data_IF_133125845757
#
_entry.id   IF_133125845757
#
_cell.length_a   1.000
_cell.length_b   1.000
_cell.length_c   1.000
_cell.angle_alpha   90.00
_cell.angle_beta   90.00
_cell.angle_gamma   90.00
#
_symmetry.space_group_name_H-M   'P 1'
#
loop_
_entity.id
_entity.type
_entity.pdbx_description
1 polymer ?
#
# COMPACT_ATOMS: atom_id res chain seq x y z
N UNK A 1 15.96 11.77 17.46
CA UNK A 1 14.96 11.18 16.10
C UNK A 1 13.83 10.97 16.00
N UNK A 2 13.09 10.80 17.33
CA UNK A 2 11.48 10.71 17.11
C UNK A 2 10.28 11.84 17.23
N UNK A 3 11.02 13.38 17.18
CA UNK A 3 10.73 13.89 17.34
C UNK A 3 10.28 14.74 15.55
N UNK A 4 10.70 14.81 14.72
CA UNK A 4 10.69 14.67 13.49
C UNK A 4 9.99 14.14 13.00
N UNK A 5 9.90 12.58 13.15
CA UNK A 5 8.34 12.20 12.88
C UNK A 5 7.30 12.50 13.28
N UNK A 6 6.90 13.11 14.45
CA UNK A 6 5.93 13.38 15.20
C UNK A 6 5.79 14.51 14.62
N UNK A 7 6.37 15.56 14.19
CA UNK A 7 6.13 16.88 13.53
C UNK A 7 5.59 16.63 12.12
N UNK A 8 5.94 15.94 11.77
CA UNK A 8 5.32 15.59 10.11
C UNK A 8 4.39 14.94 10.26
N UNK A 9 3.64 14.07 10.70
CA UNK A 9 2.51 13.49 11.39
C UNK A 9 1.76 14.53 11.18
N UNK A 10 1.57 15.63 12.44
CA UNK A 10 1.12 16.81 12.84
C UNK A 10 1.02 17.69 11.35
N UNK A 11 2.01 17.86 10.49
CA UNK A 11 2.37 18.42 9.59
C UNK A 11 0.66 17.89 8.20
N UNK A 12 1.27 16.47 8.41
CA UNK A 12 0.28 15.95 7.33
C UNK A 12 -1.61 16.22 7.54
N UNK A 13 -1.79 17.00 8.62
CA UNK A 13 -2.90 17.41 9.37
C UNK A 13 -3.20 18.84 8.61
N UNK A 14 -2.46 19.76 8.31
CA UNK A 14 -1.86 20.93 8.27
C UNK A 14 -1.73 21.01 6.22
N UNK A 15 -0.97 20.41 6.01
CA UNK A 15 -0.45 20.76 4.65
C UNK A 15 -0.26 19.01 4.32
N UNK A 16 -1.30 18.28 3.81
CA UNK A 16 -1.22 16.82 3.40
C UNK A 16 -0.49 16.70 1.94
N UNK A 17 -0.19 17.56 1.26
CA UNK A 17 0.59 18.02 0.02
C UNK A 17 1.77 17.92 -0.01
N UNK A 18 2.38 18.75 0.62
CA UNK A 18 3.76 18.69 1.23
C UNK A 18 3.98 17.86 1.85
N UNK A 19 3.44 17.06 2.59
CA UNK A 19 4.08 16.26 3.21
C UNK A 19 4.51 14.93 2.15
N UNK A 20 2.96 14.71 1.75
CA UNK A 20 3.03 13.54 0.43
C UNK A 20 4.09 13.86 -0.53
N UNK A 21 4.42 15.00 -1.29
CA UNK A 21 5.35 14.88 -2.26
C UNK A 21 7.02 14.88 -1.15
N UNK A 22 7.15 15.05 -0.21
CA UNK A 22 8.20 14.97 0.12
C UNK A 22 8.40 13.30 0.62
N UNK A 23 7.44 12.24 1.19
CA UNK A 23 7.51 11.23 1.28
C UNK A 23 7.83 10.44 -0.21
N UNK A 24 7.12 10.88 -1.50
CA UNK A 24 6.92 10.65 -2.46
C UNK A 24 8.90 10.54 -3.19
N UNK A 25 9.15 11.88 -2.79
CA UNK A 25 10.83 12.18 -3.05
C UNK A 25 11.58 11.16 -2.58
N UNK A 26 11.18 11.16 -1.09
CA UNK A 26 12.24 9.61 -0.50
C UNK A 26 12.26 8.30 -1.10
N UNK A 27 10.64 8.10 -1.49
CA UNK A 27 10.34 6.56 -1.85
C UNK A 27 11.20 6.42 -3.23
N UNK A 28 11.27 7.56 -4.04
CA UNK A 28 11.46 7.60 -4.80
C UNK A 28 13.69 7.36 -5.22
N UNK A 29 14.09 7.92 -4.15
CA UNK A 29 14.83 7.72 -3.75
C UNK A 29 16.05 7.00 -3.27
N UNK A 30 15.14 6.23 -2.56
CA UNK A 30 15.59 4.90 -1.64
C UNK A 30 14.55 3.76 -1.75
N UNK A 31 14.63 2.94 -3.04
CA UNK A 31 13.93 1.85 -3.37
C UNK A 31 14.24 0.87 -2.46
N UNK A 32 14.93 0.40 -1.21
CA UNK A 32 14.74 -0.14 -0.49
C UNK A 32 14.06 0.17 0.66
N UNK A 33 13.90 1.28 0.91
CA UNK A 33 12.88 1.83 2.11
C UNK A 33 11.55 1.95 1.61
N UNK A 34 11.60 2.25 0.49
CA UNK A 34 10.03 1.78 -0.43
C UNK A 34 9.32 0.45 -0.10
N UNK A 35 10.32 -0.52 -0.57
CA UNK A 35 9.91 -2.17 -0.68
C UNK A 35 9.55 -2.68 0.71
N UNK A 36 10.77 -1.92 2.27
CA UNK A 36 10.21 -1.84 3.27
C UNK A 36 8.72 -1.54 3.98
N UNK A 37 8.31 0.00 3.49
CA UNK A 37 7.55 0.42 3.92
C UNK A 37 6.43 -0.69 3.33
N UNK A 38 6.22 -0.63 2.16
CA UNK A 38 5.34 -1.50 1.28
C UNK A 38 4.86 -3.04 1.89
N UNK A 39 5.78 -3.37 2.20
CA UNK A 39 5.77 -4.55 2.96
C UNK A 39 5.33 -4.23 4.66
N UNK A 40 5.83 -3.54 5.09
CA UNK A 40 5.42 -2.93 6.63
C UNK A 40 3.40 -2.95 6.45
N UNK A 41 3.31 -1.75 5.88
CA UNK A 41 1.58 -1.38 5.15
C UNK A 41 0.84 -3.11 5.02
N UNK A 42 1.34 -4.04 4.38
CA UNK A 42 0.69 -4.96 4.41
C UNK A 42 0.61 -5.59 5.25
N UNK A 43 1.87 -6.18 6.09
CA UNK A 43 1.91 -6.70 7.54
C UNK A 43 0.97 -5.99 8.62
N UNK A 44 0.57 -4.32 8.54
CA UNK A 44 -0.33 -3.87 9.07
C UNK A 44 -1.68 -4.20 8.75
N UNK A 45 -2.04 -4.59 7.53
CA UNK A 45 -3.53 -4.45 6.90
C UNK A 45 -4.00 -3.51 6.41
N UNK A 46 -2.64 -2.25 6.25
CA UNK A 46 -3.39 -1.10 5.93
C UNK A 46 -3.76 -1.02 4.35
N UNK A 47 -2.80 -1.64 3.92
CA UNK A 47 -2.74 -2.59 2.13
C UNK A 47 -3.04 -3.79 1.85
N UNK A 48 -3.84 -4.13 0.93
CA UNK A 48 -3.97 -5.35 0.50
C UNK A 48 -3.09 -6.44 -0.27
N UNK A 49 -2.90 -7.73 -0.71
CA UNK A 49 -1.61 -8.40 -1.28
C UNK A 49 -1.89 -7.92 -2.49
N UNK A 50 -2.32 -7.74 -2.97
CA UNK A 50 -2.70 -6.96 -4.43
C UNK A 50 -2.07 -5.63 -4.64
N UNK A 51 -2.39 -4.98 -3.51
CA UNK A 51 -1.48 -3.41 -3.94
C UNK A 51 -0.25 -3.34 -3.36
N UNK A 52 0.27 -4.60 -2.41
CA UNK A 52 1.77 -4.16 -2.47
C UNK A 52 2.04 -4.72 -3.53
N UNK A 53 1.70 -5.69 -4.42
CA UNK A 53 2.13 -6.62 -5.30
C UNK A 53 2.42 -5.60 -6.08
N UNK A 54 1.42 -4.16 -6.61
CA UNK A 54 1.01 -3.44 -7.56
C UNK A 54 2.54 -2.65 -7.27
N UNK A 55 2.35 -2.05 -6.06
CA UNK A 55 3.55 -1.06 -5.75
C UNK A 55 4.90 -1.75 -5.74
N UNK A 56 5.34 -2.87 -5.50
CA UNK A 56 6.32 -3.99 -5.59
C UNK A 56 6.64 -3.53 -7.00
N UNK A 57 5.86 -3.84 -8.09
CA UNK A 57 6.13 -4.17 -9.53
C UNK A 57 6.14 -5.23 -9.78
N UNK A 58 5.28 -6.00 -9.02
CA UNK A 58 5.43 -7.41 -9.22
C UNK A 58 3.88 -8.57 -9.01
N UNK A 59 3.61 -9.11 -9.69
CA UNK A 59 2.38 -10.14 -9.99
C UNK A 59 2.07 -10.76 -8.40
N UNK A 60 0.85 -10.42 -8.22
CA UNK A 60 0.29 -10.78 -6.97
C UNK A 60 0.39 -12.24 -6.79
N UNK A 61 -0.04 -13.20 -7.22
CA UNK A 61 0.71 -14.83 -7.25
C UNK A 61 2.22 -14.75 -7.01
N UNK A 62 3.38 -13.67 -7.81
CA UNK A 62 4.41 -14.12 -7.45
C UNK A 62 4.95 -13.34 -5.87
N UNK A 63 4.03 -12.55 -5.87
CA UNK A 63 4.53 -11.87 -4.42
C UNK A 63 4.26 -12.51 -3.47
N UNK A 64 2.94 -13.26 -3.26
CA UNK A 64 2.43 -14.34 -2.43
C UNK A 64 3.47 -15.48 -3.12
N UNK A 65 4.29 -15.95 -3.20
CA UNK A 65 5.61 -16.76 -3.53
C UNK A 65 6.56 -16.16 -2.28
N UNK A 66 7.29 -15.05 -3.11
CA UNK A 66 8.10 -14.66 -2.60
C UNK A 66 8.09 -14.47 -0.69
N UNK A 67 6.68 -14.24 -0.77
CA UNK A 67 6.28 -13.88 1.12
C UNK A 67 6.74 -15.36 1.59
N UNK A 68 5.89 -16.33 1.34
CA UNK A 68 5.64 -17.96 1.41
C UNK A 68 7.12 -18.04 1.84
N UNK A 69 8.16 -18.51 0.84
CA UNK A 69 9.73 -18.52 0.87
C UNK A 69 10.59 -17.80 2.02
N UNK A 70 9.75 -16.14 2.10
CA UNK A 70 10.75 -15.41 3.46
C UNK A 70 10.06 -15.20 4.50
N UNK A 71 9.03 -16.48 4.79
CA UNK A 71 8.73 -17.24 6.13
C UNK A 71 7.47 -15.17 6.34
N UNK A 72 7.32 -14.01 5.26
CA UNK A 72 6.09 -13.61 5.68
C UNK A 72 4.61 -13.49 5.66
N UNK A 73 3.79 -14.11 6.89
CA UNK A 73 2.50 -14.22 6.89
C UNK A 73 1.74 -13.85 5.38
N UNK A 74 1.28 -14.74 4.94
CA UNK A 74 0.07 -14.34 3.63
C UNK A 74 -1.04 -14.85 4.44
N UNK A 75 -2.08 -13.50 4.27
CA UNK A 75 -3.02 -13.21 4.67
C UNK A 75 -4.04 -14.38 3.87
N UNK A 76 -5.31 -15.24 4.45
CA UNK A 76 -6.12 -15.72 3.40
C UNK A 76 -7.63 -15.35 3.65
N UNK A 77 -7.63 -14.52 2.91
CA UNK A 77 -9.00 -14.02 2.68
C UNK A 77 -9.11 -12.60 3.61
N UNK A 78 -10.68 -12.27 3.38
CA UNK A 78 -11.05 -10.37 4.08
C UNK A 78 -11.12 -11.35 6.05
N UNK A 79 -10.43 -10.38 6.66
CA UNK A 79 -10.58 -10.68 8.06
C UNK A 79 -12.21 -9.76 8.81
N UNK A 80 -12.48 -8.75 7.33
CA UNK A 80 -13.71 -7.81 7.94
C UNK A 80 -14.34 -8.10 6.50
N UNK A 81 -15.47 -7.21 6.94
CA UNK A 81 -17.10 -7.32 6.09
C UNK A 81 -16.59 -5.75 5.10
N UNK A 82 -16.14 -5.04 5.74
CA UNK A 82 -15.44 -3.33 5.62
C UNK A 82 -14.58 -3.86 4.43
N UNK A 83 -13.22 -4.46 4.65
CA UNK A 83 -12.15 -4.88 3.57
C UNK A 83 -12.91 -5.96 2.09
N UNK A 84 -14.13 -6.40 2.66
CA UNK A 84 -14.67 -6.88 1.39
C UNK A 84 -15.24 -5.98 0.37
N UNK A 85 -15.57 -4.88 1.46
CA UNK A 85 -16.62 -3.72 0.77
C UNK A 85 -15.16 -2.96 -0.22
N UNK A 86 -14.72 -2.63 0.95
CA UNK A 86 -13.73 -1.59 0.15
C UNK A 86 -12.57 -2.34 -1.10
N UNK A 87 -12.28 -3.63 -1.18
CA UNK A 87 -11.86 -4.82 -2.26
C UNK A 87 -12.95 -4.56 -3.00
N UNK A 88 -14.20 -4.97 -3.35
CA UNK A 88 -15.41 -4.93 -3.88
C UNK A 88 -15.81 -3.32 -4.86
N UNK A 89 -15.37 -2.34 -3.99
CA UNK A 89 -15.38 -1.19 -4.86
C UNK A 89 -14.32 -0.50 -5.43
N UNK A 90 -12.99 -1.20 -5.27
CA UNK A 90 -12.08 -1.22 -6.32
C UNK A 90 -12.18 -1.61 -7.49
N UNK A 91 -12.42 -3.09 -7.28
CA UNK A 91 -12.58 -3.77 -8.30
C UNK A 91 -14.11 -3.20 -9.24
N UNK A 92 -14.92 -2.89 -8.96
CA UNK A 92 -16.07 -2.45 -9.68
C UNK A 92 -15.83 -1.67 -9.92
N UNK A 93 -14.97 -0.38 -9.77
CA UNK A 93 -14.85 0.83 -10.31
C UNK A 93 -13.64 0.81 -12.13
N UNK A 94 -13.11 -0.51 -11.47
CA UNK A 94 -12.56 -1.01 -13.73
C UNK A 94 -13.22 -1.80 -13.71
N UNK A 95 -14.44 -1.92 -13.53
CA UNK A 95 -15.59 -2.62 -14.59
C UNK A 95 -16.47 -1.75 -15.12
N UNK A 96 -16.51 -0.11 -14.81
CA UNK A 96 -17.31 1.05 -15.78
C UNK A 96 -16.08 2.12 -16.28
N UNK A 97 -14.93 1.87 -17.16
CA UNK A 97 -14.34 2.29 -17.89
C UNK A 97 -15.61 3.36 -19.01
N UNK A 98 -15.54 4.19 -18.98
CA UNK A 98 -16.34 5.33 -19.80
C UNK A 98 -17.34 4.51 -21.22
N UNK A 99 -18.40 4.76 -21.14
CA UNK A 99 -19.23 4.60 -22.40
C UNK A 99 -18.73 5.21 -23.63
N UNK A 100 -18.07 4.79 -24.88
CA UNK A 100 -17.73 5.25 -25.84
C UNK A 100 -18.95 5.97 -26.75
N UNK A 101 -19.05 7.41 -26.54
CA UNK A 101 -19.68 7.54 -27.97
C UNK A 101 -19.50 8.23 -28.80
#
# INVERSE_FOLDING_TARGET
MMWQLRQLEKLSEVDPEMVATAIEEILHCHQALRDKLVIGAYLDGEISLAKAAELLGTHPVQLRKIFLEKGIPVRFGVESKEELIAEAAAAGAMRKGPAAK
#
